data_IF_117734334182
#
_entry.id   IF_117734334182
#
_cell.length_a   1.000
_cell.length_b   1.000
_cell.length_c   1.000
_cell.angle_alpha   90.00
_cell.angle_beta   90.00
_cell.angle_gamma   90.00
#
_symmetry.space_group_name_H-M   'P 1'
#
loop_
_entity.id
_entity.type
_entity.pdbx_description
1 polymer ?
#
# COMPACT_ATOMS: atom_id res chain seq x y z
N UNK A 1 7.24 -18.53 -26.84
CA UNK A 1 5.94 -18.97 -26.41
C UNK A 1 6.02 -18.46 -25.24
N UNK A 2 4.88 -17.25 -25.52
CA UNK A 2 5.20 -16.70 -24.14
C UNK A 2 4.57 -17.33 -22.42
N UNK A 3 5.40 -16.57 -21.52
CA UNK A 3 4.60 -17.41 -20.19
C UNK A 3 3.33 -16.70 -19.77
N UNK A 4 2.77 -17.66 -19.15
CA UNK A 4 1.32 -17.18 -18.82
C UNK A 4 1.53 -16.05 -17.44
N UNK A 5 1.28 -14.64 -17.59
CA UNK A 5 1.13 -13.58 -16.71
C UNK A 5 0.94 -14.11 -15.46
N UNK A 6 1.52 -13.60 -14.47
CA UNK A 6 0.88 -14.11 -12.69
C UNK A 6 0.68 -13.31 -11.90
N UNK A 7 -1.11 -13.22 -11.60
CA UNK A 7 -1.00 -11.94 -10.39
C UNK A 7 -1.79 -13.18 -9.24
N UNK A 8 -1.21 -12.21 -8.23
CA UNK A 8 -1.95 -12.46 -6.57
C UNK A 8 -2.86 -11.60 -6.42
N UNK A 9 -3.95 -11.77 -6.15
CA UNK A 9 -4.79 -10.77 -5.54
C UNK A 9 -5.51 -11.24 -4.18
N UNK A 10 -5.06 -9.73 -3.14
CA UNK A 10 -5.13 -10.18 -1.65
C UNK A 10 -6.31 -10.01 -0.92
N UNK A 11 -7.06 -10.55 -0.94
CA UNK A 11 -9.08 -10.05 -0.50
C UNK A 11 -9.55 -10.23 1.00
N UNK A 12 -10.40 -10.24 1.87
CA UNK A 12 -10.49 -10.43 2.94
C UNK A 12 -10.94 -11.47 4.00
N UNK A 13 -9.35 -12.29 3.15
CA UNK A 13 -9.68 -13.24 4.39
C UNK A 13 -7.60 -13.64 4.66
N UNK A 14 -7.46 -14.20 5.53
CA UNK A 14 -5.83 -14.26 5.96
C UNK A 14 -5.18 -15.34 4.88
N UNK A 15 -4.04 -14.92 4.40
CA UNK A 15 -3.10 -15.54 3.80
C UNK A 15 -1.60 -15.43 3.65
N UNK A 16 -1.32 -15.64 4.92
CA UNK A 16 -0.03 -15.66 4.60
C UNK A 16 0.95 -17.50 4.01
N UNK A 17 -0.56 -18.21 4.16
CA UNK A 17 0.43 -19.46 3.73
C UNK A 17 -0.11 -19.33 2.09
N UNK A 18 -0.89 -18.64 1.65
CA UNK A 18 -0.96 -18.19 0.26
C UNK A 18 0.45 -17.67 -0.06
N UNK A 19 1.00 -16.84 0.05
CA UNK A 19 2.46 -15.66 0.05
C UNK A 19 3.62 -17.07 -0.24
N UNK A 20 3.46 -18.19 0.73
CA UNK A 20 4.98 -19.28 1.00
C UNK A 20 4.72 -20.06 -0.27
N UNK A 21 3.07 -20.56 -0.78
CA UNK A 21 2.94 -21.48 -1.55
C UNK A 21 3.30 -20.85 -3.51
N UNK A 22 2.70 -19.71 -3.06
CA UNK A 22 3.40 -18.69 -4.62
C UNK A 22 5.19 -19.03 -4.88
N UNK A 23 5.53 -19.00 -3.27
CA UNK A 23 6.59 -18.84 -3.62
C UNK A 23 7.28 -19.94 -4.01
N UNK A 24 7.33 -20.83 -3.47
CA UNK A 24 7.69 -22.21 -3.67
C UNK A 24 7.28 -23.11 -5.26
N UNK A 25 6.54 -22.39 -6.03
CA UNK A 25 6.39 -22.76 -7.32
C UNK A 25 7.20 -22.30 -8.06
N UNK A 26 8.54 -21.41 -8.27
CA UNK A 26 9.38 -21.39 -8.69
C UNK A 26 8.99 -20.03 -9.91
N UNK A 27 7.83 -19.83 -10.19
CA UNK A 27 7.65 -18.81 -11.12
C UNK A 27 7.71 -17.32 -10.85
N UNK A 28 7.48 -16.47 -11.69
CA UNK A 28 7.88 -14.76 -11.60
C UNK A 28 6.39 -14.14 -11.12
N UNK A 29 6.31 -13.12 -10.14
CA UNK A 29 4.94 -12.63 -9.83
C UNK A 29 5.07 -11.34 -10.81
N UNK A 30 4.03 -11.10 -11.58
CA UNK A 30 3.99 -9.85 -12.18
C UNK A 30 2.95 -8.81 -11.38
N UNK A 31 2.00 -9.33 -10.74
CA UNK A 31 1.39 -8.45 -9.74
C UNK A 31 1.07 -8.90 -8.85
N UNK A 32 1.32 -8.47 -7.50
CA UNK A 32 0.57 -8.37 -6.19
C UNK A 32 -0.63 -7.09 -6.23
N UNK A 33 -1.99 -7.59 -6.32
CA UNK A 33 -3.14 -6.74 -5.87
C UNK A 33 -3.41 -6.88 -4.52
N UNK A 34 -3.23 -5.26 -3.59
CA UNK A 34 -3.88 -5.70 -1.82
C UNK A 34 -4.95 -4.43 -1.80
N UNK A 35 -6.47 -5.65 -1.64
CA UNK A 35 -7.43 -4.80 -1.31
C UNK A 35 -8.04 -5.10 -0.04
N UNK A 36 -7.40 -5.54 0.51
CA UNK A 36 -7.58 -6.00 2.17
C UNK A 36 -7.70 -5.11 3.00
N UNK A 37 -9.12 -5.15 3.77
CA UNK A 37 -9.55 -3.78 4.68
C UNK A 37 -10.99 -3.92 4.80
N UNK A 38 -11.19 -3.27 6.33
CA UNK A 38 -12.31 -3.18 6.91
C UNK A 38 -13.08 -1.90 6.76
N UNK A 39 -13.86 -1.43 7.14
CA UNK A 39 -14.91 -0.38 7.45
C UNK A 39 -15.39 -0.69 8.76
N UNK A 40 -14.68 -0.02 9.84
CA UNK A 40 -15.66 0.15 11.33
C UNK A 40 -15.01 1.05 11.56
N UNK A 41 -15.92 1.11 12.98
CA UNK A 41 -16.10 2.72 13.99
C UNK A 41 -15.60 1.68 15.14
N UNK A 42 -14.87 0.57 15.43
CA UNK A 42 -14.56 0.04 16.41
C UNK A 42 -13.18 1.27 17.10
N UNK A 43 -13.21 0.49 18.39
CA UNK A 43 -12.37 1.16 19.13
C UNK A 43 -10.81 0.02 19.04
N UNK A 44 -9.67 0.31 19.54
CA UNK A 44 -8.36 -1.00 18.97
C UNK A 44 -8.78 -1.76 20.10
N UNK A 45 -8.74 -2.70 19.25
CA UNK A 45 -9.52 -4.18 19.39
C UNK A 45 -7.96 -5.30 19.21
N UNK A 46 -7.20 -5.75 20.32
CA UNK A 46 -6.18 -6.37 20.01
C UNK A 46 -6.29 -8.29 19.22
N UNK A 47 -5.89 -8.28 18.74
CA UNK A 47 -5.27 -9.47 17.79
C UNK A 47 -5.05 -10.68 19.01
N UNK A 48 -4.35 -11.54 18.68
CA UNK A 48 -4.00 -13.10 19.36
C UNK A 48 -2.39 -12.47 19.25
N UNK A 49 -1.92 -11.22 18.68
CA UNK A 49 -0.43 -10.96 18.61
C UNK A 49 -0.69 -9.75 18.87
N UNK A 50 -1.61 -9.42 19.42
CA UNK A 50 -1.50 -7.96 20.00
C UNK A 50 -1.59 -6.46 18.75
N UNK A 51 -1.60 -6.99 18.00
CA UNK A 51 -1.64 -5.58 17.14
C UNK A 51 -3.31 -5.20 17.33
N UNK A 52 -3.77 -4.54 16.64
CA UNK A 52 -5.11 -3.88 16.53
C UNK A 52 -5.41 -5.04 15.11
N UNK A 53 -6.91 -5.55 14.83
CA UNK A 53 -7.41 -5.99 13.87
C UNK A 53 -7.71 -5.10 12.63
N UNK A 54 -8.19 -3.75 12.48
CA UNK A 54 -7.82 -3.00 12.04
C UNK A 54 -6.18 -2.88 10.72
N UNK A 55 -5.78 -2.20 12.18
CA UNK A 55 -4.51 -2.31 11.16
C UNK A 55 -3.62 -3.65 10.70
N UNK A 56 -3.78 -4.48 11.95
CA UNK A 56 -3.30 -5.39 10.90
C UNK A 56 -3.92 -5.67 9.40
N UNK A 57 -5.40 -5.54 9.11
CA UNK A 57 -5.41 -5.51 8.10
C UNK A 57 -5.57 -4.61 6.77
N UNK A 58 -5.08 -3.33 7.52
CA UNK A 58 -5.12 -1.91 6.25
C UNK A 58 -3.20 -1.61 6.12
N UNK A 59 -2.37 -2.25 7.18
CA UNK A 59 -1.24 -2.51 7.25
C UNK A 59 -0.06 -3.35 7.22
N UNK A 60 -0.29 -3.95 8.59
CA UNK A 60 0.74 -4.70 9.10
C UNK A 60 0.91 -6.15 7.96
N UNK A 61 -0.77 -6.63 8.03
CA UNK A 61 -0.47 -7.83 6.39
C UNK A 61 -0.01 -7.59 5.21
N UNK A 62 -0.46 -6.37 4.92
CA UNK A 62 0.34 -5.23 3.18
C UNK A 62 1.96 -5.44 3.12
N UNK A 63 2.14 -4.60 4.25
CA UNK A 63 3.54 -4.85 4.80
C UNK A 63 4.42 -6.39 4.53
N UNK A 64 3.89 -7.21 5.05
CA UNK A 64 4.18 -8.63 5.30
C UNK A 64 4.19 -9.33 3.65
N UNK A 65 3.06 -9.13 3.10
CA UNK A 65 2.58 -9.77 1.64
C UNK A 65 3.78 -9.22 0.76
N UNK A 66 3.86 -7.63 0.54
CA UNK A 66 4.63 -6.98 -0.69
C UNK A 66 6.29 -7.70 0.24
N UNK A 67 6.78 -7.41 1.09
CA UNK A 67 7.92 -8.08 1.54
C UNK A 67 8.33 -9.73 0.89
N UNK A 68 7.67 -10.20 1.60
CA UNK A 68 7.14 -12.17 1.53
C UNK A 68 7.13 -12.05 -0.22
N UNK A 69 6.74 -11.23 -0.83
CA UNK A 69 6.75 -12.22 -2.37
C UNK A 69 7.70 -11.14 -2.89
N UNK A 70 8.70 -10.67 -2.74
CA UNK A 70 9.95 -9.54 -3.35
C UNK A 70 10.65 -10.87 -4.24
N UNK A 71 10.82 -11.99 -3.96
CA UNK A 71 11.44 -12.88 -4.39
C UNK A 71 10.90 -13.24 -5.92
N UNK A 72 9.76 -13.21 -5.75
CA UNK A 72 8.86 -13.45 -6.68
C UNK A 72 8.35 -12.27 -7.64
N UNK A 73 8.51 -11.28 -7.17
CA UNK A 73 8.10 -9.89 -7.60
C UNK A 73 9.23 -9.43 -9.44
N UNK A 74 10.66 -9.91 -8.23
CA UNK A 74 11.97 -9.71 -8.74
C UNK A 74 11.97 -10.57 -9.79
N UNK A 75 11.32 -12.05 -10.21
CA UNK A 75 11.44 -12.94 -10.82
C UNK A 75 10.77 -12.54 -12.06
N UNK A 76 9.73 -11.39 -11.66
CA UNK A 76 8.78 -10.91 -13.31
C UNK A 76 9.31 -10.85 -14.40
N UNK A 77 8.46 -11.16 -15.86
CA UNK A 77 9.59 -11.09 -16.94
C UNK A 77 8.09 -9.95 -17.51
N UNK A 78 7.85 -9.01 -16.98
CA UNK A 78 6.72 -7.97 -17.35
C UNK A 78 7.42 -6.90 -18.12
N UNK A 79 7.44 -6.48 -19.36
CA UNK A 79 8.18 -5.42 -19.84
C UNK A 79 8.50 -4.41 -19.03
N UNK A 80 7.41 -4.03 -18.35
CA UNK A 80 7.64 -2.44 -17.59
C UNK A 80 7.90 -2.82 -16.23
N UNK A 81 8.13 -4.88 -15.86
CA UNK A 81 8.36 -4.42 -14.44
C UNK A 81 7.10 -5.22 -13.66
N UNK A 82 7.54 -5.68 -12.17
CA UNK A 82 6.29 -5.89 -11.58
C UNK A 82 5.55 -4.91 -11.12
N UNK A 83 4.31 -4.96 -10.65
CA UNK A 83 3.36 -4.55 -10.22
C UNK A 83 2.96 -4.33 -8.92
N UNK A 84 3.41 -3.74 -7.56
CA UNK A 84 2.50 -4.18 -6.20
C UNK A 84 1.58 -2.68 -5.86
N UNK A 85 0.37 -3.07 -6.00
CA UNK A 85 -1.04 -2.43 -5.72
C UNK A 85 -1.40 -2.39 -5.12
N UNK A 86 -1.10 -1.30 -3.78
CA UNK A 86 -2.04 -1.44 -2.42
C UNK A 86 -3.47 -0.19 -2.48
N UNK A 87 -4.08 -1.02 -2.41
CA UNK A 87 -5.51 0.19 -3.06
C UNK A 87 -6.14 0.53 -1.17
N UNK A 88 -5.64 1.18 -0.83
CA UNK A 88 -5.94 2.15 0.18
C UNK A 88 -5.55 3.56 0.54
N UNK A 89 -6.71 4.01 0.29
CA UNK A 89 -5.81 6.04 0.92
C UNK A 89 -5.10 6.69 0.20
N UNK A 90 -4.26 6.11 -0.88
CA UNK A 90 -2.45 6.44 -1.43
C UNK A 90 -2.86 8.07 -1.76
N UNK A 91 -1.79 8.72 -0.67
CA UNK A 91 -1.88 10.43 -0.94
C UNK A 91 -3.09 11.33 -0.70
N UNK A 92 -3.99 10.20 0.12
CA UNK A 92 -5.81 11.52 0.62
C UNK A 92 -5.71 11.36 1.93
N UNK A 93 -4.96 10.67 2.77
CA UNK A 93 -4.82 11.08 3.94
C UNK A 93 -3.78 12.23 4.30
N UNK A 94 -3.98 12.68 6.46
CA UNK A 94 -3.28 13.07 6.37
C UNK A 94 -2.12 12.34 7.30
N UNK A 95 -1.01 13.56 7.42
CA UNK A 95 0.35 12.71 8.22
C UNK A 95 -0.13 11.72 9.44
N UNK A 96 0.62 10.56 9.71
CA UNK A 96 0.64 10.53 11.20
C UNK A 96 1.56 10.74 12.11
N UNK A 97 1.28 11.83 12.83
CA UNK A 97 2.62 12.53 13.46
C UNK A 97 2.96 11.91 14.88
N UNK A 98 2.49 10.97 14.62
CA UNK A 98 2.65 10.01 16.52
C UNK A 98 3.85 9.70 16.06
N UNK A 99 4.29 9.01 14.96
CA UNK A 99 5.05 7.71 14.74
C UNK A 99 6.07 7.77 15.45
N UNK A 100 6.63 8.54 16.22
CA UNK A 100 7.82 8.31 17.11
C UNK A 100 7.31 7.59 18.62
N UNK A 101 6.06 8.55 19.01
CA UNK A 101 5.93 8.20 20.37
C UNK A 101 4.62 7.12 20.74
N UNK A 102 4.16 6.97 19.40
CA UNK A 102 2.98 5.90 19.28
C UNK A 102 3.38 4.79 18.02
N UNK A 103 4.12 4.21 17.58
CA UNK A 103 4.23 3.18 16.27
C UNK A 103 3.61 2.45 16.08
N UNK A 104 2.91 1.98 16.65
CA UNK A 104 2.11 1.01 16.71
C UNK A 104 0.71 1.42 17.01
N UNK A 105 0.36 2.35 17.33
CA UNK A 105 -1.03 3.43 17.21
C UNK A 105 -1.98 2.69 18.55
N UNK A 106 -1.20 2.24 19.32
CA UNK A 106 -1.68 1.62 21.08
C UNK A 106 -2.18 2.61 21.69
N UNK A 107 -1.92 3.76 21.84
CA UNK A 107 -2.02 4.86 22.85
C UNK A 107 -3.07 5.82 22.63
N UNK A 108 -2.94 6.28 21.51
CA UNK A 108 -3.44 7.62 20.56
C UNK A 108 -4.53 6.95 19.61
N UNK A 109 -4.77 5.51 19.63
CA UNK A 109 -6.24 5.11 18.93
C UNK A 109 -7.09 5.65 18.67
N UNK A 110 -7.80 6.78 17.43
CA UNK A 110 -9.00 6.85 17.41
C UNK A 110 -9.09 6.70 15.63
N UNK A 111 -10.22 6.64 15.01
CA UNK A 111 -10.49 6.15 13.87
C UNK A 111 -9.96 6.71 12.59
N UNK A 112 -9.52 8.00 12.84
CA UNK A 112 -9.31 8.74 12.02
C UNK A 112 -7.75 8.59 12.21
N UNK A 113 -7.43 8.73 13.50
CA UNK A 113 -5.11 8.30 13.42
C UNK A 113 -5.28 6.93 13.55
N UNK A 114 -6.54 6.29 12.90
CA UNK A 114 -5.89 4.39 12.29
C UNK A 114 -6.53 4.83 10.66
N UNK A 115 -6.81 5.41 10.65
CA UNK A 115 -6.84 5.91 8.89
C UNK A 115 -5.40 6.48 8.37
N UNK A 116 -5.10 7.68 9.01
CA UNK A 116 -4.03 8.44 8.58
C UNK A 116 -2.59 7.69 9.00
N UNK A 117 -2.61 6.60 9.83
CA UNK A 117 -1.34 5.50 9.85
C UNK A 117 -1.37 4.30 8.82
N UNK A 118 -2.62 3.73 8.34
CA UNK A 118 -2.73 3.10 7.79
C UNK A 118 -2.41 3.73 6.43
N UNK A 119 -2.88 4.77 6.04
CA UNK A 119 -2.80 5.51 4.72
C UNK A 119 -0.65 5.91 4.59
N UNK A 120 -0.29 6.72 5.71
CA UNK A 120 0.88 7.18 5.79
C UNK A 120 1.78 6.16 5.64
N UNK A 121 1.60 5.12 6.69
CA UNK A 121 2.73 3.94 7.11
C UNK A 121 2.80 3.35 5.40
N UNK A 122 2.06 3.24 4.73
CA UNK A 122 1.89 2.81 3.31
C UNK A 122 2.88 3.20 2.50
N UNK A 123 2.62 4.84 2.24
CA UNK A 123 3.11 5.51 1.72
C UNK A 123 4.93 5.48 1.79
N UNK A 124 5.13 5.60 2.84
CA UNK A 124 6.24 5.69 3.78
C UNK A 124 7.26 4.01 3.12
N UNK A 125 6.35 3.27 3.82
CA UNK A 125 6.46 1.95 3.48
C UNK A 125 6.79 1.74 2.17
N UNK A 126 5.90 1.92 1.62
CA UNK A 126 6.40 1.39 -0.21
C UNK A 126 7.78 2.03 -0.90
N UNK A 127 8.05 3.22 -0.42
CA UNK A 127 9.07 4.31 -0.94
C UNK A 127 9.89 3.30 -0.50
N UNK A 128 10.22 3.37 0.69
CA UNK A 128 11.41 2.68 1.07
C UNK A 128 11.67 0.89 0.51
N UNK A 129 10.41 0.63 0.31
CA UNK A 129 10.75 -0.90 -0.33
C UNK A 129 11.38 -0.03 -2.15
N UNK A 130 10.42 0.75 -2.34
CA UNK A 130 10.97 0.91 -4.02
C UNK A 130 12.72 1.53 -3.91
N UNK A 131 13.32 2.04 -3.32
CA UNK A 131 14.69 2.78 -2.92
C UNK A 131 15.46 1.79 -3.00
N UNK A 132 15.56 0.36 -2.79
CA UNK A 132 16.51 -0.80 -2.25
C UNK A 132 16.54 -1.18 -4.21
N UNK A 133 18.02 -0.62 -4.37
CA UNK A 133 18.31 -1.30 -5.89
C UNK A 133 17.84 -3.12 -5.96
N UNK A 134 17.46 -3.54 -5.26
CA UNK A 134 17.14 -5.06 -5.74
C UNK A 134 15.57 -5.26 -6.29
N UNK A 135 15.00 -4.06 -5.86
CA UNK A 135 13.73 -3.70 -6.20
C UNK A 135 13.67 -2.62 -7.64
N UNK A 136 14.20 -2.47 -8.25
CA UNK A 136 14.03 -1.48 -9.48
C UNK A 136 13.41 -1.99 -10.46
N UNK A 137 13.10 -3.30 -10.77
CA UNK A 137 12.50 -3.61 -11.62
C UNK A 137 10.88 -3.88 -10.74
N UNK A 138 10.35 -3.07 -9.97
CA UNK A 138 9.14 -3.55 -9.53
C UNK A 138 8.61 -2.28 -9.26
N UNK A 139 7.47 -2.16 -9.87
CA UNK A 139 6.30 -0.69 -9.40
C UNK A 139 5.38 -1.04 -8.19
N UNK A 140 5.68 -0.14 -7.39
CA UNK A 140 4.30 -0.24 -6.05
C UNK A 140 4.10 1.31 -5.73
N UNK A 141 2.95 0.97 -6.22
CA UNK A 141 1.45 1.83 -6.35
C UNK A 141 0.80 1.61 -5.45
N UNK A 142 0.78 2.99 -4.74
CA UNK A 142 -0.58 3.30 -3.61
C UNK A 142 -1.48 4.23 -4.14
N UNK A 143 -2.63 3.63 -4.24
CA UNK A 143 -3.82 3.87 -4.83
C UNK A 143 -5.01 4.64 -3.95
N UNK A 144 -5.61 5.53 -4.29
CA UNK A 144 -6.91 6.12 -3.84
C UNK A 144 -7.65 5.29 -4.49
N UNK A 145 -8.92 4.44 -3.76
CA UNK A 145 -9.76 4.26 -4.80
C UNK A 145 -10.96 4.90 -4.60
N UNK A 146 -10.96 5.90 -4.29
CA UNK A 146 -11.92 7.29 -3.85
C UNK A 146 -13.43 6.48 -2.59
N UNK A 147 -14.71 6.95 -3.46
CA UNK A 147 -15.56 6.45 -2.78
C UNK A 147 -16.35 5.24 -4.02
N UNK A 148 -15.87 4.36 -3.37
CA UNK A 148 -17.16 3.14 -4.29
C UNK A 148 -18.17 2.65 -2.99
N UNK A 149 -19.21 2.34 -4.50
CA UNK A 149 -20.60 1.76 -4.35
C UNK A 149 -20.00 0.00 -3.62
N UNK A 150 -19.05 -0.46 -3.03
CA UNK A 150 -19.01 -0.97 -2.36
C UNK A 150 -19.65 -2.08 -1.39
N UNK A 151 -19.88 -3.23 -1.09
CA UNK A 151 -20.24 -3.86 0.43
C UNK A 151 -19.28 -3.31 1.44
N UNK A 152 -18.33 -2.56 1.74
CA UNK A 152 -17.60 -2.33 2.55
C UNK A 152 -18.93 -1.08 3.23
N UNK A 153 -18.38 -1.19 4.53
CA UNK A 153 -19.26 -0.81 5.96
C UNK A 153 -20.26 -1.97 6.48
N UNK A 154 -20.09 -3.18 5.72
CA UNK A 154 -21.44 -3.80 6.40
C UNK A 154 -21.30 -4.41 7.77
N UNK A 155 -20.12 -3.93 8.23
CA UNK A 155 -19.87 -3.99 9.70
C UNK A 155 -20.43 -2.90 10.66
N UNK A 156 -20.73 -2.16 9.92
CA UNK A 156 -21.27 -0.16 10.41
C UNK A 156 -22.65 -0.65 11.19
N UNK A 157 -22.84 0.50 12.25
CA UNK A 157 -23.71 -0.05 13.01
C UNK A 157 -25.38 -0.25 11.73
N UNK A 158 -26.23 -1.01 11.97
CA UNK A 158 -27.36 -1.02 11.65
C UNK A 158 -27.84 -0.19 10.90
N UNK A 159 -28.03 1.14 11.92
CA UNK A 159 -29.29 2.04 11.38
C UNK A 159 -28.15 3.12 10.26
N UNK A 160 -26.70 3.11 10.34
CA UNK A 160 -25.94 3.71 9.55
C UNK A 160 -26.11 3.20 8.19
N UNK A 161 -26.02 1.56 8.16
CA UNK A 161 -26.02 0.88 6.74
C UNK A 161 -27.21 1.45 5.33
N UNK A 162 -28.11 1.57 5.91
CA UNK A 162 -28.95 1.69 4.81
C UNK A 162 -28.46 3.56 4.37
N UNK A 163 -28.56 4.66 4.90
CA UNK A 163 -28.51 5.81 4.61
C UNK A 163 -26.82 5.74 3.79
N UNK A 164 -25.87 4.96 4.19
CA UNK A 164 -24.52 5.10 3.30
C UNK A 164 -24.35 4.26 2.05
N UNK A 165 -25.64 2.78 2.26
CA UNK A 165 -25.70 2.47 0.97
C UNK A 165 -26.82 3.40 -0.47
N UNK A 166 -27.47 3.84 0.08
CA UNK A 166 -28.28 4.99 -0.69
C UNK A 166 -26.96 5.76 -0.82
N UNK A 167 -26.50 6.68 -0.20
CA UNK A 167 -25.19 7.55 -0.84
C UNK A 167 -24.27 6.91 -1.17
N UNK A 168 -23.30 5.91 -1.10
CA UNK A 168 -22.79 5.37 -2.30
C UNK A 168 -23.64 4.57 -3.42
N UNK A 169 -24.90 4.72 -3.83
CA UNK A 169 -25.52 3.89 -5.19
C UNK A 169 -25.30 5.77 -5.84
N UNK A 170 -26.14 6.83 -4.95
CA UNK A 170 -26.24 7.56 -5.54
C UNK A 170 -24.67 8.55 -5.86
N UNK A 171 -23.87 8.65 -5.08
CA UNK A 171 -22.54 9.45 -5.46
C UNK A 171 -21.15 8.56 -5.50
N UNK A 172 -21.42 7.51 -5.39
CA UNK A 172 -20.09 6.48 -5.29
C UNK A 172 -19.97 5.76 -6.89
N UNK A 173 -18.46 5.60 -7.47
CA UNK A 173 -18.08 5.21 -8.40
C UNK A 173 -18.55 3.57 -8.30
N UNK A 174 -18.75 2.85 -9.63
CA UNK A 174 -19.12 1.26 -9.50
C UNK A 174 -18.06 0.91 -9.33
N UNK A 175 -17.99 -0.48 -8.36
CA UNK A 175 -16.94 -1.32 -8.50
C UNK A 175 -16.20 -1.54 -9.70
N UNK A 176 -16.97 -1.98 -11.21
CA UNK A 176 -16.47 -1.95 -12.03
C UNK A 176 -15.51 -0.78 -13.12
N UNK A 177 -15.88 0.64 -12.34
CA UNK A 177 -15.50 1.73 -12.96
C UNK A 177 -14.14 1.63 -12.50
N UNK A 178 -14.28 1.75 -10.66
CA UNK A 178 -12.95 1.24 -9.92
C UNK A 178 -11.99 0.51 -10.44
N UNK A 179 -12.17 -0.28 -10.47
CA UNK A 179 -11.43 -1.42 -10.84
C UNK A 179 -10.51 -1.72 -12.41
N UNK A 180 -11.77 -0.74 -13.21
CA UNK A 180 -10.73 -0.14 -14.52
C UNK A 180 -10.08 0.79 -14.13
N UNK A 181 -9.85 1.91 -13.38
CA UNK A 181 -8.89 2.47 -12.94
C UNK A 181 -7.52 1.93 -12.39
N UNK A 182 -7.86 1.53 -11.48
CA UNK A 182 -7.20 0.85 -10.61
C UNK A 182 -6.17 -0.61 -11.60
N UNK A 183 -6.53 -1.17 -12.18
CA UNK A 183 -5.75 -2.15 -12.85
C UNK A 183 -4.71 -1.69 -13.80
N UNK A 184 -5.21 0.11 -13.69
CA UNK A 184 -4.26 0.45 -15.26
C UNK A 184 -2.42 0.02 -15.49
N UNK A 185 -2.02 0.64 -14.08
CA UNK A 185 -1.03 0.54 -14.14
C UNK A 185 -0.36 -1.01 -14.52
N UNK A 186 -1.19 -2.11 -14.57
CA UNK A 186 -0.79 -3.39 -14.10
C UNK A 186 -0.85 -3.50 -15.95
N UNK A 187 -2.00 -3.47 -16.59
CA UNK A 187 -2.18 -3.73 -18.18
C UNK A 187 -0.85 -2.48 -18.63
N UNK A 188 -0.94 -1.37 -18.38
CA UNK A 188 0.15 -0.74 -19.03
C UNK A 188 1.85 -1.35 -18.87
N UNK A 189 1.89 -1.25 -17.70
CA UNK A 189 3.54 -2.34 -17.38
C UNK A 189 3.45 -3.39 -18.22
N UNK A 190 2.40 -4.45 -18.74
CA UNK A 190 2.47 -5.93 -19.51
C UNK A 190 2.51 -4.65 -20.95
N UNK A 191 2.68 -3.79 -21.45
CA UNK A 191 3.31 -3.50 -22.37
C UNK A 191 4.61 -1.94 -22.70
N UNK A 192 4.98 -2.09 -21.16
CA UNK A 192 6.53 -1.22 -21.01
C UNK A 192 6.90 -0.16 -20.34
N UNK A 193 5.12 0.22 -20.21
CA UNK A 193 5.43 1.57 -19.29
C UNK A 193 4.38 1.27 -18.04
N UNK A 194 4.39 2.19 -16.63
CA UNK A 194 3.66 2.01 -15.65
C UNK A 194 2.83 3.21 -15.77
N UNK A 195 2.73 3.94 -17.03
CA UNK A 195 1.79 5.28 -16.93
C UNK A 195 1.56 5.89 -15.62
N UNK A 196 2.64 6.23 -14.95
CA UNK A 196 2.15 6.63 -13.48
C UNK A 196 3.78 7.49 -13.49
N UNK A 197 3.58 8.80 -13.21
CA UNK A 197 4.38 9.74 -12.84
C UNK A 197 5.12 9.57 -11.10
N UNK A 198 6.36 9.74 -10.87
CA UNK A 198 6.99 9.62 -9.69
C UNK A 198 5.89 10.64 -8.67
N UNK A 199 5.56 10.27 -7.46
CA UNK A 199 4.98 11.71 -7.02
C UNK A 199 6.05 12.82 -6.47
N UNK A 200 5.18 13.52 -6.44
CA UNK A 200 5.80 14.94 -6.06
C UNK A 200 5.94 14.95 -4.68
N UNK A 201 7.04 15.67 -3.30
CA UNK A 201 6.99 16.18 -2.37
C UNK A 201 7.52 15.30 -1.50
N UNK A 202 8.94 14.17 -1.99
CA UNK A 202 9.69 13.20 -1.08
C UNK A 202 11.00 13.26 -0.61
N UNK A 203 11.71 12.56 0.45
CA UNK A 203 12.92 13.04 0.71
C UNK A 203 13.62 14.28 1.42
N UNK A 204 13.37 15.47 0.48
CA UNK A 204 14.00 16.36 0.30
C UNK A 204 13.54 17.68 0.72
N UNK A 205 12.93 17.39 1.64
CA UNK A 205 11.72 19.20 2.53
C UNK A 205 12.75 19.68 3.75
N UNK A 206 13.84 20.03 3.44
CA UNK A 206 14.59 21.03 4.26
C UNK A 206 14.55 22.37 3.46
N UNK A 207 14.87 23.48 3.95
CA UNK A 207 14.68 24.60 3.29
C UNK A 207 16.42 25.14 3.05
N UNK A 208 16.91 24.20 2.18
CA UNK A 208 18.21 24.34 2.39
C UNK A 208 18.91 24.46 0.71
N UNK A 209 19.24 25.38 0.04
CA UNK A 209 19.87 25.25 -1.19
C UNK A 209 20.78 25.08 -1.29
N UNK A 210 21.37 23.83 -1.13
CA UNK A 210 22.88 23.28 -1.21
C UNK A 210 22.43 21.76 -2.13
N UNK A 211 23.30 22.30 -3.44
CA UNK A 211 23.20 21.73 -4.53
C UNK A 211 24.82 20.79 -4.89
N UNK A 212 24.69 19.45 -3.78
CA UNK A 212 25.74 19.28 -3.57
C UNK A 212 25.05 17.17 -4.06
N UNK A 213 25.29 16.79 -4.98
CA UNK A 213 25.19 15.93 -5.75
C UNK A 213 23.70 15.16 -5.58
N UNK A 214 23.10 15.45 -6.26
CA UNK A 214 21.81 14.98 -7.10
C UNK A 214 22.02 14.32 -8.15
N UNK A 215 21.86 12.91 -7.48
CA UNK A 215 21.27 11.91 -8.47
C UNK A 215 20.06 12.30 -9.25
N UNK A 216 20.50 13.04 -10.24
CA UNK A 216 19.41 13.74 -11.09
C UNK A 216 18.86 12.37 -12.40
N UNK A 217 18.54 11.33 -11.39
CA UNK A 217 17.70 10.01 -12.54
C UNK A 217 16.65 9.85 -11.28
N UNK A 218 15.83 10.21 -12.10
CA UNK A 218 14.04 10.02 -12.07
C UNK A 218 13.70 8.71 -11.27
N UNK A 219 13.46 9.25 -9.86
CA UNK A 219 13.12 8.11 -9.02
C UNK A 219 12.07 7.29 -9.25
N UNK A 220 12.24 5.78 -9.43
CA UNK A 220 11.65 5.17 -10.55
C UNK A 220 11.20 3.88 -9.13
N UNK A 221 10.11 3.63 -9.16
CA UNK A 221 9.41 2.22 -8.71
C UNK A 221 9.12 3.06 -7.58
N UNK A 222 8.14 3.95 -6.80
CA UNK A 222 7.34 4.31 -5.63
C UNK A 222 6.13 5.07 -6.62
N UNK A 223 5.01 4.99 -6.74
CA UNK A 223 3.76 5.90 -7.22
C UNK A 223 2.38 6.16 -6.49
N UNK A 224 1.89 7.44 -6.31
CA UNK A 224 0.53 7.50 -5.89
C UNK A 224 -0.32 7.42 -7.12
N UNK A 225 -1.24 6.86 -6.44
CA UNK A 225 -2.42 6.77 -7.96
C UNK A 225 -3.67 7.43 -6.99
N UNK A 226 -4.66 8.58 -8.15
CA UNK A 226 -5.41 9.09 -7.55
C UNK A 226 -6.65 7.93 -7.93
N UNK A 227 -7.89 8.61 -7.46
CA UNK A 227 -9.03 7.81 -7.88
C UNK A 227 -9.86 7.57 -9.28
N UNK A 228 -8.75 8.43 -10.17
CA UNK A 228 -9.45 8.51 -11.56
C UNK A 228 -8.30 7.79 -12.36
N UNK A 229 -7.14 6.83 -11.57
CA UNK A 229 -6.13 6.64 -12.69
C UNK A 229 -4.82 7.32 -12.57
N UNK A 230 -5.13 8.56 -12.23
CA UNK A 230 -3.93 9.62 -12.39
C UNK A 230 -3.14 9.72 -11.47
N UNK A 231 -1.33 10.05 -12.14
CA UNK A 231 -0.56 10.09 -10.76
C UNK A 231 -1.30 11.24 -9.40
N UNK A 232 -0.76 10.73 -8.23
CA UNK A 232 -0.76 12.01 -7.18
C UNK A 232 0.70 12.22 -6.59
N UNK A 233 0.28 12.57 -5.14
CA UNK A 233 1.31 13.14 -4.66
C UNK A 233 1.46 12.44 -3.10
N UNK A 234 2.62 12.75 -2.88
CA UNK A 234 3.24 12.01 -1.02
C UNK A 234 2.62 13.53 -0.29
N UNK A 235 1.96 12.61 0.62
CA UNK A 235 1.09 13.81 2.00
C UNK A 235 2.66 14.12 2.69
N UNK A 236 1.87 15.32 3.03
CA UNK A 236 3.46 16.40 3.74
C UNK A 236 3.71 15.11 5.15
N UNK A 237 5.01 15.88 5.46
CA UNK A 237 5.65 14.84 6.52
C UNK A 237 6.39 13.65 5.76
N UNK A 238 6.35 13.55 4.86
CA UNK A 238 7.27 12.37 3.62
C UNK A 238 8.96 12.49 3.66
N UNK A 239 9.21 12.43 4.87
CA UNK A 239 10.74 12.41 5.46
C UNK A 239 11.40 11.33 5.39
N UNK A 240 12.75 11.64 5.11
CA UNK A 240 14.09 10.44 5.36
C UNK A 240 13.61 9.76 6.42
N UNK A 241 13.75 10.93 7.87
CA UNK A 241 13.34 10.04 8.93
C UNK A 241 12.01 9.37 9.26
N UNK A 242 11.27 10.14 8.86
CA UNK A 242 9.62 9.11 9.02
C UNK A 242 9.92 7.88 7.94
N UNK A 243 10.21 7.71 6.93
CA UNK A 243 10.40 6.25 6.22
C UNK A 243 11.61 5.59 7.17
N UNK A 244 12.41 5.50 7.65
CA UNK A 244 13.27 5.15 8.68
C UNK A 244 13.07 4.72 9.95
N UNK A 245 11.72 5.41 10.41
CA UNK A 245 11.08 5.11 12.00
C UNK A 245 9.72 4.22 11.20
N UNK A 246 9.48 4.48 10.22
CA UNK A 246 8.11 3.25 10.04
C UNK A 246 8.94 1.97 9.36
N UNK A 247 9.99 2.33 8.87
CA UNK A 247 10.56 0.90 8.27
C UNK A 247 11.24 0.16 9.66
N UNK A 248 11.85 0.45 11.05
CA UNK A 248 11.95 -0.08 11.93
C UNK A 248 11.03 -0.51 12.55
N UNK A 249 9.81 0.09 12.96
CA UNK A 249 8.94 -0.78 13.45
C UNK A 249 8.03 -1.61 12.39
N UNK A 250 8.31 -1.36 11.23
CA UNK A 250 7.13 -2.76 10.70
C UNK A 250 8.78 -3.84 10.44
N UNK A 251 9.83 -3.53 10.79
CA UNK A 251 10.53 -4.91 10.50
C UNK A 251 10.47 -5.66 12.30
N UNK A 252 10.46 -4.40 13.43
CA UNK A 252 9.88 -5.09 14.43
C UNK A 252 8.76 -6.14 14.62
N UNK A 253 7.48 -5.44 14.37
CA UNK A 253 6.25 -6.04 14.30
C UNK A 253 6.09 -7.08 13.30
N UNK A 254 6.79 -7.00 11.74
CA UNK A 254 6.63 -8.79 11.35
C UNK A 254 7.66 -9.95 11.61
N UNK A 255 9.08 -9.47 12.21
CA UNK A 255 9.97 -9.94 13.14
C UNK A 255 9.01 -10.93 14.62
N UNK A 256 8.35 -10.40 15.37
CA UNK A 256 7.52 -11.14 16.06
C UNK A 256 6.47 -12.15 14.99
N UNK A 257 6.46 -12.03 14.25
CA UNK A 257 5.69 -12.84 13.35
C UNK A 257 6.69 -13.99 12.73
N UNK A 258 7.86 -13.89 12.80
CA UNK A 258 9.11 -14.51 12.02
C UNK A 258 8.94 -14.30 10.87
N UNK A 259 8.71 -13.01 10.14
CA UNK A 259 8.43 -12.41 9.08
C UNK A 259 9.84 -10.97 9.01
N UNK A 260 10.84 -11.56 8.42
CA UNK A 260 12.34 -10.68 7.69
C UNK A 260 12.10 -9.76 7.18
N UNK A 261 12.56 -8.44 7.26
CA UNK A 261 12.96 -7.26 6.38
C UNK A 261 14.22 -7.77 6.00
N UNK A 262 14.10 -7.72 4.47
CA UNK A 262 15.65 -7.69 3.68
C UNK A 262 16.04 -5.90 3.97
N UNK A 263 17.48 -6.05 4.53
CA UNK A 263 18.43 -4.96 4.62
C UNK A 263 18.38 -4.05 3.52
#
# INVERSE_FOLDING_TARGET
MTRPRTAVVVGATNGIDIARDVVVGGGGIDALVMTQGMATMQKFKPTVDGNDEKLTLHYWSRAAFASCLLPGLRRSSMPGGSVVLSVLSGGVHSPYNKYREDPELRTNYSVINAANFAGYYTDLFLDELASRPANASINFVHAAPGFVATNLGAEMPSYLRGPIRAMQRLMGKSPAKCAGYMVGPILRCGIGDVGLEPPSGGRGGGDGDDDDGAITGRRRGAYIMNEDGTSGKFTKGHTIEAMDRVWGTTRDVLGRAGIRLED
#
